data_IF_866249421853
#
_entry.id   IF_866249421853
#
_cell.length_a   1.000
_cell.length_b   1.000
_cell.length_c   1.000
_cell.angle_alpha   90.00
_cell.angle_beta   90.00
_cell.angle_gamma   90.00
#
_symmetry.space_group_name_H-M   'P 1'
#
loop_
_entity.id
_entity.type
_entity.pdbx_description
1 polymer ?
#
# COMPACT_ATOMS: atom_id res chain seq x y z
N UNK A 1 28.59 2.19 -9.75
CA UNK A 1 27.96 3.00 -10.84
C UNK A 1 26.26 2.00 -11.61
N UNK A 2 26.24 0.94 -9.94
CA UNK A 2 24.89 -0.14 -10.79
C UNK A 2 23.67 0.30 -9.88
N UNK A 3 23.67 0.63 -8.91
CA UNK A 3 22.57 1.14 -8.31
C UNK A 3 21.51 1.92 -8.42
N UNK A 4 21.58 2.70 -10.03
CA UNK A 4 20.45 3.45 -10.61
C UNK A 4 19.92 2.40 -11.90
N UNK A 5 20.55 1.61 -12.23
CA UNK A 5 19.77 0.76 -13.20
C UNK A 5 19.37 -0.06 -12.53
N UNK A 6 19.57 -0.60 -11.30
CA UNK A 6 18.82 -1.87 -10.68
C UNK A 6 17.39 -1.20 -9.82
N UNK A 7 17.89 -0.06 -9.48
CA UNK A 7 16.44 0.36 -8.71
C UNK A 7 15.32 0.76 -10.11
N UNK A 8 15.91 1.57 -11.24
CA UNK A 8 14.66 1.57 -12.39
C UNK A 8 14.14 0.19 -12.82
N UNK A 9 14.54 -0.96 -12.74
CA UNK A 9 14.48 -2.14 -13.35
C UNK A 9 13.46 -2.91 -12.04
N UNK A 10 13.66 -2.80 -10.83
CA UNK A 10 12.91 -2.64 -10.05
C UNK A 10 11.31 -2.12 -9.59
N UNK A 11 11.52 -1.02 -9.71
CA UNK A 11 10.30 -0.10 -10.10
C UNK A 11 9.64 -0.23 -11.27
N UNK A 12 9.65 -0.53 -12.39
CA UNK A 12 9.58 -1.18 -13.44
C UNK A 12 8.35 -2.37 -13.45
N UNK A 13 9.31 -3.21 -12.86
CA UNK A 13 8.23 -4.33 -12.42
C UNK A 13 7.13 -4.11 -11.43
N UNK A 14 7.55 -3.18 -10.15
CA UNK A 14 6.25 -3.22 -9.28
C UNK A 14 5.26 -2.41 -10.20
N UNK A 15 5.40 -1.28 -11.05
CA UNK A 15 4.54 -0.53 -11.82
C UNK A 15 4.21 -1.46 -12.73
N UNK A 16 4.53 -2.53 -13.08
CA UNK A 16 4.16 -3.35 -14.13
C UNK A 16 2.73 -4.31 -13.72
N UNK A 17 3.14 -4.48 -12.47
CA UNK A 17 2.22 -5.09 -11.58
C UNK A 17 1.25 -5.02 -11.32
N UNK A 18 1.32 -3.63 -10.90
CA UNK A 18 0.40 -2.42 -10.27
C UNK A 18 -0.37 -2.21 -11.24
N UNK A 19 -0.46 -1.95 -12.30
CA UNK A 19 -0.83 -1.76 -13.83
C UNK A 19 -1.66 -2.91 -13.64
N UNK A 20 -1.39 -4.07 -14.20
CA UNK A 20 -2.23 -5.03 -14.59
C UNK A 20 -3.15 -4.96 -13.02
N UNK A 21 -3.36 -4.41 -11.90
CA UNK A 21 -4.28 -4.70 -10.99
C UNK A 21 -4.94 -3.58 -10.57
N UNK A 22 -4.79 -3.00 -11.34
CA UNK A 22 -5.51 -1.48 -11.14
C UNK A 22 -7.10 -1.43 -10.90
N UNK A 23 -7.95 -2.23 -11.31
CA UNK A 23 -8.90 -2.70 -11.21
C UNK A 23 -9.79 -3.27 -9.56
N UNK A 24 -8.37 -3.08 -8.88
CA UNK A 24 -8.98 -3.46 -7.77
C UNK A 24 -8.16 -2.68 -6.58
N UNK A 25 -8.14 -1.22 -7.14
CA UNK A 25 -8.07 -0.02 -6.63
C UNK A 25 -8.86 0.60 -6.36
N UNK A 26 -8.88 1.93 -5.42
CA UNK A 26 -9.98 3.11 -5.02
C UNK A 26 -9.24 3.90 -4.31
N UNK A 27 -9.63 5.21 -4.83
CA UNK A 27 -8.65 6.51 -3.77
C UNK A 27 -9.53 6.48 -2.75
N UNK A 28 -8.61 6.27 -1.61
CA UNK A 28 -8.78 6.40 -0.07
C UNK A 28 -9.43 7.52 0.11
N UNK A 29 -8.00 8.81 -0.53
CA UNK A 29 -8.61 10.21 0.31
C UNK A 29 -8.05 11.25 -0.59
N UNK A 30 -8.26 12.57 -1.49
CA UNK A 30 -7.52 13.34 -2.32
C UNK A 30 -6.68 14.41 -1.03
N UNK A 31 -5.66 14.67 -1.24
CA UNK A 31 -5.01 15.85 -0.72
C UNK A 31 -5.58 16.90 -0.56
N UNK A 32 -5.77 16.83 1.30
CA UNK A 32 -6.69 18.15 1.47
C UNK A 32 -7.54 17.44 2.12
N UNK A 33 -8.40 16.21 2.01
CA UNK A 33 -9.36 15.90 2.42
C UNK A 33 -9.33 15.09 3.76
N UNK A 34 -10.10 15.03 4.81
CA UNK A 34 -9.72 14.31 6.16
C UNK A 34 -9.65 12.58 5.39
N UNK A 35 -9.33 11.65 6.31
CA UNK A 35 -9.03 10.70 5.74
C UNK A 35 -10.90 10.45 6.83
N UNK A 36 -11.90 9.50 6.09
CA UNK A 36 -13.07 8.82 6.45
C UNK A 36 -13.47 7.65 6.60
N UNK A 37 -12.80 6.99 8.02
CA UNK A 37 -12.96 5.55 8.37
C UNK A 37 -14.35 5.21 7.66
N UNK A 38 -15.65 5.47 8.02
CA UNK A 38 -16.95 4.67 7.33
C UNK A 38 -16.79 4.99 5.63
N UNK A 39 -16.14 5.78 4.99
CA UNK A 39 -15.88 5.46 3.44
C UNK A 39 -14.86 4.69 3.50
N UNK A 40 -13.83 4.15 3.73
CA UNK A 40 -12.93 3.15 3.24
C UNK A 40 -13.41 1.87 3.51
N UNK A 41 -14.11 1.71 4.73
CA UNK A 41 -14.62 0.72 4.80
C UNK A 41 -16.04 -0.08 4.09
N UNK A 42 -16.88 0.44 3.94
CA UNK A 42 -17.68 0.59 2.94
C UNK A 42 -16.97 0.48 1.12
N UNK A 43 -15.99 0.82 0.75
CA UNK A 43 -15.23 0.81 0.31
C UNK A 43 -14.66 -0.45 -0.33
N UNK A 44 -13.48 -0.66 1.07
CA UNK A 44 -13.73 -2.30 1.29
C UNK A 44 -14.26 -3.53 1.18
N UNK A 45 -15.46 -3.60 1.64
CA UNK A 45 -16.44 -4.06 1.75
C UNK A 45 -17.00 -4.75 0.57
N UNK A 46 -17.19 -3.65 -0.34
CA UNK A 46 -17.52 -3.58 -1.44
C UNK A 46 -16.62 -4.77 -2.72
N UNK A 47 -15.31 -4.35 -2.61
CA UNK A 47 -14.24 -4.38 -3.32
C UNK A 47 -14.15 -6.17 -2.95
N UNK A 48 -13.87 -6.45 -1.62
CA UNK A 48 -13.47 -7.51 -0.95
C UNK A 48 -14.73 -8.44 -1.24
N UNK A 49 -15.85 -7.99 -1.14
CA UNK A 49 -17.23 -9.01 -1.12
C UNK A 49 -17.30 -9.92 -2.96
N UNK A 50 -16.76 -8.48 -3.40
CA UNK A 50 -16.45 -8.87 -5.19
C UNK A 50 -15.45 -10.30 -5.42
N UNK A 51 -14.56 -10.33 -4.39
CA UNK A 51 -12.82 -11.13 -4.85
C UNK A 51 -13.69 -12.53 -3.93
N UNK A 52 -14.01 -12.28 -2.75
CA UNK A 52 -14.39 -13.46 -1.85
C UNK A 52 -13.17 -14.68 -1.75
N UNK A 53 -12.05 -13.78 -1.58
CA UNK A 53 -10.89 -15.02 -1.35
C UNK A 53 -10.35 -14.64 0.13
N UNK A 54 -9.40 -15.96 0.19
CA UNK A 54 -8.98 -16.25 1.85
C UNK A 54 -8.00 -15.60 2.53
N UNK A 55 -7.07 -15.08 1.37
CA UNK A 55 -6.10 -13.98 1.19
C UNK A 55 -5.79 -13.02 0.41
N UNK A 56 -5.53 -12.12 1.20
CA UNK A 56 -5.44 -10.43 0.46
C UNK A 56 -4.06 -9.81 0.25
N UNK A 57 -3.81 -9.32 -1.27
CA UNK A 57 -2.34 -8.36 -0.81
C UNK A 57 -2.96 -6.79 -0.77
N UNK A 58 -2.44 -6.34 0.15
CA UNK A 58 -3.22 -4.85 0.63
C UNK A 58 -1.80 -3.79 0.60
N UNK A 59 -1.68 -2.40 -0.22
CA UNK A 59 -1.24 -1.68 -0.72
C UNK A 59 -1.56 -0.56 -0.81
N UNK A 60 -0.85 0.44 0.22
CA UNK A 60 -1.62 1.81 0.19
C UNK A 60 -0.22 2.63 -0.62
N UNK A 61 -0.91 3.65 -2.05
CA UNK A 61 0.65 4.33 -2.75
C UNK A 61 -0.33 5.67 -2.22
N UNK A 62 0.94 6.34 -2.40
CA UNK A 62 0.87 8.10 -2.52
C UNK A 62 0.71 8.20 -3.71
N UNK A 63 0.60 9.50 -4.05
CA UNK A 63 0.21 9.99 -5.31
C UNK A 63 1.20 11.58 -4.80
N UNK A 64 2.23 11.91 -5.46
CA UNK A 64 3.25 13.00 -5.07
C UNK A 64 3.75 13.26 -6.13
N UNK A 65 3.53 14.58 -6.46
CA UNK A 65 3.74 15.42 -7.21
C UNK A 65 3.66 15.34 -9.17
N UNK A 66 3.30 13.99 -9.54
CA UNK A 66 2.97 13.53 -10.87
C UNK A 66 4.08 11.78 -10.37
N UNK A 67 3.79 11.61 -9.53
CA UNK A 67 4.93 10.26 -9.10
C UNK A 67 3.73 9.58 -8.40
N UNK A 68 3.51 8.04 -7.93
CA UNK A 68 3.08 7.37 -7.38
C UNK A 68 4.12 6.39 -6.48
N UNK A 69 4.35 6.47 -5.10
CA UNK A 69 5.15 5.86 -4.50
C UNK A 69 4.43 5.08 -3.49
N UNK A 70 5.22 3.59 -3.04
CA UNK A 70 4.59 2.45 -2.37
C UNK A 70 4.59 3.53 -0.95
N UNK A 71 3.52 3.77 -0.45
CA UNK A 71 3.44 3.71 1.36
C UNK A 71 3.56 2.50 2.24
N UNK A 72 2.73 1.16 1.77
CA UNK A 72 2.81 0.52 2.94
C UNK A 72 2.44 -0.92 2.28
N UNK A 73 2.97 -2.04 2.31
CA UNK A 73 2.65 -3.17 1.73
C UNK A 73 2.09 -4.11 2.86
N UNK A 74 1.06 -5.18 2.71
CA UNK A 74 1.19 -6.25 3.67
C UNK A 74 0.05 -7.34 2.85
N UNK A 75 0.04 -8.33 3.86
CA UNK A 75 -1.06 -9.61 3.77
C UNK A 75 -2.10 -9.70 4.50
N UNK A 76 -3.33 -10.02 4.38
CA UNK A 76 -4.37 -10.27 5.16
C UNK A 76 -4.97 -11.27 5.09
N UNK A 77 -6.39 -11.73 5.90
CA UNK A 77 -7.51 -12.50 5.16
C UNK A 77 -8.26 -11.69 5.86
N UNK A 78 -8.00 -10.63 6.53
CA UNK A 78 -9.21 -9.81 6.93
C UNK A 78 -9.23 -8.39 6.66
N UNK A 79 -9.43 -8.02 5.22
CA UNK A 79 -8.38 -6.41 4.81
C UNK A 79 -9.23 -5.33 5.85
N UNK A 80 -10.75 -5.59 6.24
CA UNK A 80 -11.62 -4.65 6.92
C UNK A 80 -11.02 -4.85 8.23
N UNK A 81 -11.06 -5.65 9.12
CA UNK A 81 -10.35 -5.29 10.37
C UNK A 81 -8.74 -4.43 9.99
N UNK A 82 -7.75 -5.30 9.26
CA UNK A 82 -6.29 -4.87 9.01
C UNK A 82 -6.04 -3.46 8.40
N UNK A 83 -7.07 -3.02 7.60
CA UNK A 83 -7.50 -1.34 7.66
C UNK A 83 -7.90 -0.69 8.57
N UNK A 84 -9.19 -1.13 9.21
CA UNK A 84 -9.48 -0.32 10.49
C UNK A 84 -8.23 -0.21 11.62
N UNK A 85 -8.04 -1.19 11.92
CA UNK A 85 -6.96 -0.82 12.80
C UNK A 85 -5.69 0.09 12.42
N UNK A 86 -5.19 0.25 11.28
CA UNK A 86 -4.60 1.12 10.62
C UNK A 86 -4.55 2.48 10.80
N UNK A 87 -6.02 2.51 10.37
CA UNK A 87 -6.62 3.85 10.40
C UNK A 87 -7.06 4.73 12.08
N UNK A 88 -7.43 3.42 12.79
CA UNK A 88 -8.07 3.84 14.24
C UNK A 88 -6.17 4.64 14.91
N UNK A 89 -5.00 3.44 14.75
CA UNK A 89 -3.57 3.88 15.31
C UNK A 89 -3.26 5.03 14.51
N UNK A 90 -3.57 5.20 13.07
CA UNK A 90 -3.15 6.60 12.63
C UNK A 90 -3.60 7.59 13.20
N UNK A 91 -5.16 7.89 13.21
CA UNK A 91 -5.87 8.58 14.18
C UNK A 91 -5.35 9.32 15.46
N UNK A 92 -4.95 8.49 16.05
CA UNK A 92 -4.61 8.16 17.94
C UNK A 92 -2.88 8.54 18.09
N UNK A 93 -2.72 9.01 16.68
CA UNK A 93 -0.91 8.88 16.63
C UNK A 93 -0.52 7.94 17.50
N UNK A 94 -0.13 7.09 17.84
CA UNK A 94 0.40 5.84 18.98
C UNK A 94 1.60 4.93 18.11
N UNK A 95 2.81 4.91 19.07
CA UNK A 95 3.44 4.35 18.48
C UNK A 95 4.52 3.99 17.14
N UNK A 96 3.97 3.16 16.47
CA UNK A 96 4.42 3.47 14.74
C UNK A 96 3.86 4.26 14.08
N UNK A 97 2.56 4.44 14.88
CA UNK A 97 1.35 5.28 14.03
C UNK A 97 2.14 7.08 13.96
N UNK A 98 2.73 7.36 14.81
CA UNK A 98 3.53 8.02 14.37
C UNK A 98 4.26 8.80 13.26
N UNK A 99 5.04 7.89 12.89
CA UNK A 99 5.55 8.02 11.71
C UNK A 99 4.35 8.22 10.49
N UNK A 100 3.83 7.54 10.42
CA UNK A 100 2.39 6.81 9.21
C UNK A 100 1.72 8.60 9.59
N UNK A 101 1.25 9.18 10.97
CA UNK A 101 0.78 10.45 10.74
C UNK A 101 1.56 11.36 10.19
N UNK A 102 3.13 11.68 10.68
CA UNK A 102 3.99 12.35 10.09
C UNK A 102 4.09 12.50 7.89
N UNK A 103 3.73 11.05 7.82
CA UNK A 103 4.59 11.05 6.33
C UNK A 103 2.75 11.39 5.46
N UNK A 104 1.90 10.97 6.29
CA UNK A 104 0.24 10.92 5.29
C UNK A 104 -0.68 12.02 5.72
N UNK A 105 -0.45 12.97 6.66
CA UNK A 105 -1.63 13.85 7.47
C UNK A 105 -0.60 14.87 7.14
N UNK A 106 -1.68 16.33 6.73
CA UNK A 106 -0.92 17.49 7.14
C UNK A 106 -0.61 17.51 8.87
N UNK A 107 0.49 18.24 8.87
CA UNK A 107 0.97 18.64 10.92
C UNK A 107 -0.26 20.20 11.15
N UNK A 108 -0.36 19.44 12.09
CA UNK A 108 -1.91 20.11 12.82
C UNK A 108 -3.17 19.61 12.58
N UNK A 109 -3.32 18.59 11.66
CA UNK A 109 -5.04 18.57 10.56
C UNK A 109 -4.86 17.07 10.82
N UNK A 110 -6.10 16.53 10.48
CA UNK A 110 -6.03 15.38 9.67
C UNK A 110 -6.53 15.21 8.43
N UNK A 111 -6.27 16.28 7.93
CA UNK A 111 -6.29 15.92 6.64
C UNK A 111 -5.11 15.11 5.85
N UNK A 112 -5.31 14.74 4.65
CA UNK A 112 -4.14 14.08 3.91
C UNK A 112 -3.33 14.56 3.31
N UNK A 113 -2.27 14.80 3.18
CA UNK A 113 -0.98 15.65 2.32
C UNK A 113 -0.81 15.11 0.79
N UNK A 114 -0.90 14.23 0.23
CA UNK A 114 -1.33 13.48 -0.89
C UNK A 114 -2.53 12.70 -1.37
N UNK A 115 -2.70 12.87 -2.17
CA UNK A 115 -3.76 11.29 -2.99
C UNK A 115 -3.47 10.38 -2.45
N UNK A 116 -4.61 9.35 -1.84
CA UNK A 116 -4.07 7.94 -0.98
C UNK A 116 -4.85 6.69 -2.28
N UNK A 117 -4.06 6.55 -2.80
CA UNK A 117 -4.88 4.82 -3.11
C UNK A 117 -4.64 3.71 -2.43
N UNK A 118 -6.28 3.06 -2.55
CA UNK A 118 -5.75 1.55 -1.74
C UNK A 118 -6.05 0.75 -2.84
N UNK A 119 -5.56 -0.22 -3.08
CA UNK A 119 -5.34 -1.34 -3.37
C UNK A 119 -5.43 -2.99 -2.77
N UNK A 120 -6.53 -3.59 -3.18
CA UNK A 120 -6.64 -5.00 -2.17
C UNK A 120 -6.96 -5.75 -3.34
N UNK A 121 -5.98 -6.75 -3.22
CA UNK A 121 -6.10 -7.74 -4.47
C UNK A 121 -5.95 -9.07 -3.87
N UNK A 122 -7.21 -9.97 -3.56
CA UNK A 122 -7.25 -11.09 -3.76
C UNK A 122 -6.37 -12.30 -4.13
N UNK A 123 -6.17 -13.57 -3.44
CA UNK A 123 -4.80 -14.38 -4.28
C UNK A 123 -5.13 -14.83 -5.30
N UNK A 124 -6.55 -14.90 -5.37
CA UNK A 124 -7.15 -15.75 -6.87
C UNK A 124 -6.90 -14.65 -7.90
N UNK A 125 -6.85 -13.64 -7.71
CA UNK A 125 -6.93 -12.45 -8.74
C UNK A 125 -5.31 -12.14 -8.61
N UNK A 126 -4.15 -12.24 -8.13
CA UNK A 126 -3.10 -12.32 -8.56
C UNK A 126 -2.70 -12.99 -10.00
N UNK A 127 -2.94 -11.86 -11.24
CA UNK A 127 -2.78 -12.29 -12.46
C UNK A 127 -1.19 -13.17 -12.87
N UNK A 128 -0.08 -12.29 -12.50
CA UNK A 128 1.63 -13.13 -12.24
C UNK A 128 1.81 -12.65 -10.84
N UNK A 129 3.11 -13.20 -10.99
CA UNK A 129 4.45 -12.36 -9.83
C UNK A 129 5.18 -11.41 -10.39
N UNK A 130 5.26 -10.27 -9.36
CA UNK A 130 5.75 -9.04 -9.65
C UNK A 130 7.46 -8.99 -10.28
N UNK A 131 8.09 -10.38 -9.81
CA UNK A 131 9.64 -10.71 -10.31
C UNK A 131 9.21 -11.87 -11.58
N UNK A 132 10.00 -11.52 -12.54
CA UNK A 132 9.87 -12.89 -13.96
C UNK A 132 10.05 -14.21 -13.15
N UNK A 133 9.52 -14.89 -13.35
CA UNK A 133 9.15 -16.25 -12.86
C UNK A 133 8.87 -16.98 -11.77
N UNK A 134 8.74 -15.39 -10.78
CA UNK A 134 8.58 -16.04 -8.86
C UNK A 134 6.79 -16.57 -8.68
N UNK A 135 7.14 -16.93 -7.25
CA UNK A 135 5.48 -17.39 -6.94
C UNK A 135 4.60 -16.34 -7.07
N UNK A 136 3.17 -17.06 -7.08
CA UNK A 136 2.01 -16.43 -7.19
C UNK A 136 1.23 -16.88 -5.92
N UNK A 137 2.07 -16.97 -4.77
CA UNK A 137 1.15 -16.85 -3.40
C UNK A 137 1.53 -15.90 -3.34
N UNK A 138 0.11 -15.58 -2.00
CA UNK A 138 0.07 -14.24 -1.71
C UNK A 138 1.57 -13.93 -0.48
N UNK A 139 1.57 -14.65 0.25
CA UNK A 139 3.46 -14.48 0.54
C UNK A 139 4.48 -14.51 -0.29
N UNK A 140 4.85 -14.75 -1.35
CA UNK A 140 5.84 -14.54 -1.46
C UNK A 140 5.54 -13.38 -2.68
N UNK A 141 4.23 -13.13 -3.41
CA UNK A 141 4.01 -12.07 -3.90
C UNK A 141 4.62 -10.38 -2.95
N UNK A 142 4.17 -10.60 -1.54
CA UNK A 142 4.00 -9.45 -0.99
C UNK A 142 5.55 -9.36 -0.80
N UNK A 143 6.36 -10.36 -0.16
CA UNK A 143 7.83 -10.15 -0.39
C UNK A 143 8.27 -9.77 -1.33
N UNK A 144 7.93 -10.24 -2.54
CA UNK A 144 8.51 -9.57 -3.84
C UNK A 144 8.71 -7.87 -4.16
N UNK A 145 7.01 -7.49 -3.68
CA UNK A 145 6.37 -6.32 -3.77
C UNK A 145 7.07 -5.62 -2.76
N UNK A 146 7.56 -5.74 -1.29
CA UNK A 146 8.34 -5.44 -0.64
C UNK A 146 9.63 -4.62 -0.80
N UNK A 147 10.30 -5.91 -1.81
CA UNK A 147 12.01 -5.84 -2.14
C UNK A 147 12.08 -4.75 -3.40
N UNK A 148 11.01 -5.07 -4.51
CA UNK A 148 10.86 -4.24 -5.50
C UNK A 148 10.63 -2.75 -5.23
N UNK A 149 9.68 -2.34 -3.95
CA UNK A 149 9.23 -0.66 -3.74
C UNK A 149 10.68 -0.47 -2.55
N UNK A 150 10.88 -1.38 -1.76
CA UNK A 150 12.36 -0.70 -1.16
C UNK A 150 13.93 -0.60 -2.16
N UNK A 151 14.00 -0.88 -3.22
CA UNK A 151 14.46 -0.97 -4.16
C UNK A 151 14.76 0.00 -5.08
N UNK A 152 12.95 -0.05 -5.87
CA UNK A 152 12.84 0.79 -6.74
C UNK A 152 12.25 2.44 -6.36
N UNK A 153 11.79 2.71 -5.50
CA UNK A 153 11.42 4.10 -4.75
C UNK A 153 11.82 4.65 -3.67
N UNK A 154 12.30 6.45 -3.97
CA UNK A 154 13.06 6.35 -2.79
C UNK A 154 12.76 6.86 -1.31
N UNK A 155 11.90 6.30 -0.85
CA UNK A 155 10.68 6.52 0.01
C UNK A 155 11.03 4.95 0.78
N UNK A 156 11.03 4.72 2.26
CA UNK A 156 10.74 3.64 2.64
C UNK A 156 9.59 3.49 3.43
N UNK A 157 9.03 1.99 3.33
CA UNK A 157 7.51 1.84 3.77
C UNK A 157 7.44 1.91 4.44
N UNK A 158 6.32 2.35 5.28
CA UNK A 158 5.48 2.51 6.70
C UNK A 158 5.39 1.08 7.37
N UNK A 159 5.57 0.16 7.31
CA UNK A 159 5.61 -1.84 7.92
C UNK A 159 7.13 -1.89 7.97
N UNK A 160 8.10 -0.93 7.41
CA UNK A 160 9.32 -1.50 7.81
C UNK A 160 9.55 -0.34 9.50
N UNK A 161 9.30 -1.39 10.86
CA UNK A 161 9.46 -1.25 11.70
C UNK A 161 10.51 -0.22 12.34
N UNK A 162 10.84 0.45 13.02
CA UNK A 162 12.11 1.34 13.60
C UNK A 162 12.96 0.46 14.52
N UNK A 163 13.43 -0.44 13.90
CA UNK A 163 14.81 -1.37 13.99
C UNK A 163 15.73 -0.01 14.68
N UNK A 164 14.82 1.07 15.05
CA UNK A 164 16.32 1.98 16.24
C UNK A 164 15.72 2.40 17.60
N UNK A 165 16.40 1.56 18.42
CA UNK A 165 16.30 1.97 19.82
C UNK A 165 17.36 2.59 19.82
#
# INVERSE_FOLDING_TARGET
MTGTADSAVARRHFEGWLAAHQGYGFVLANAGEPMVRGRMLAQLTSLTGRQQDPEYICLLMEQRLGDETPAHIGRTRTPGRYWSDHLRGLLAAQGEYARWRRRLLREGHDTVRYDLHLYVIGQRHVAFAPQPDGPVSAEAVERQLVALATEGFPLRLLNDGDQTG
#
